data_IF_549761550885
#
_entry.id   IF_549761550885
#
_cell.length_a   1.000
_cell.length_b   1.000
_cell.length_c   1.000
_cell.angle_alpha   90.00
_cell.angle_beta   90.00
_cell.angle_gamma   90.00
#
_symmetry.space_group_name_H-M   'P 1'
#
loop_
_entity.id
_entity.type
_entity.pdbx_description
1 polymer ?
#
# COMPACT_ATOMS: atom_id res chain seq x y z
N UNK A 1 6.85 17.70 -8.65
CA UNK A 1 8.21 17.42 -9.20
C UNK A 1 7.96 15.78 -9.58
N UNK A 2 8.69 15.33 -10.10
CA UNK A 2 8.33 13.96 -11.41
C UNK A 2 9.08 13.78 -10.77
N UNK A 3 8.19 12.06 -10.57
CA UNK A 3 8.51 10.84 -9.61
C UNK A 3 9.81 10.43 -10.75
N UNK A 4 11.07 9.84 -10.09
CA UNK A 4 12.08 8.94 -11.02
C UNK A 4 11.67 7.73 -11.52
N UNK A 5 11.69 7.52 -12.88
CA UNK A 5 11.48 6.30 -13.18
C UNK A 5 11.33 4.88 -13.28
N UNK A 6 12.72 5.03 -12.65
CA UNK A 6 13.18 4.09 -11.78
C UNK A 6 12.27 3.29 -10.40
N UNK A 7 11.39 4.20 -9.84
CA UNK A 7 10.33 4.03 -9.14
C UNK A 7 9.38 3.36 -9.85
N UNK A 8 9.20 3.12 -10.98
CA UNK A 8 7.81 3.16 -11.77
C UNK A 8 8.47 1.24 -12.33
N UNK A 9 9.71 1.35 -11.95
CA UNK A 9 10.33 -0.09 -12.57
C UNK A 9 10.48 -1.15 -11.20
N UNK A 10 9.78 -0.58 -10.01
CA UNK A 10 9.75 -1.01 -8.67
C UNK A 10 11.64 -1.00 -8.19
N UNK A 11 12.84 -0.36 -8.77
CA UNK A 11 13.97 -0.39 -8.68
C UNK A 11 14.45 0.28 -7.32
N UNK A 12 13.70 0.56 -6.50
CA UNK A 12 13.95 1.28 -4.96
C UNK A 12 13.18 0.53 -4.26
N UNK A 13 13.10 -0.82 -4.11
CA UNK A 13 13.07 -1.93 -3.13
C UNK A 13 14.04 -3.33 -3.19
N UNK A 14 14.61 -3.74 -2.28
CA UNK A 14 15.12 -5.07 -2.55
C UNK A 14 14.01 -6.24 -2.72
N UNK A 15 14.60 -7.73 -3.24
CA UNK A 15 13.58 -8.55 -3.03
C UNK A 15 13.26 -9.16 -2.06
N UNK A 16 14.14 -9.15 -0.31
CA UNK A 16 13.39 -9.23 0.50
C UNK A 16 12.22 -8.14 1.03
N UNK A 17 12.22 -6.81 1.12
CA UNK A 17 11.17 -5.59 0.48
C UNK A 17 10.40 -6.00 0.06
N UNK A 18 10.45 -6.40 -1.33
CA UNK A 18 8.97 -6.95 -1.50
C UNK A 18 8.37 -7.84 -1.24
N UNK A 19 9.08 -9.50 -0.97
CA UNK A 19 8.37 -10.23 -0.27
C UNK A 19 7.60 -9.43 1.17
N UNK A 20 8.26 -8.88 1.73
CA UNK A 20 7.43 -8.08 3.25
C UNK A 20 6.51 -7.52 2.50
N UNK A 21 6.15 -7.02 1.31
CA UNK A 21 4.94 -5.60 1.61
C UNK A 21 3.80 -6.34 0.62
N UNK A 22 4.38 -7.06 0.16
CA UNK A 22 3.53 -7.43 -0.56
C UNK A 22 2.25 -8.18 0.44
N UNK A 23 2.68 -8.71 1.45
CA UNK A 23 1.68 -9.40 2.67
C UNK A 23 0.71 -8.45 2.99
N UNK A 24 0.65 -7.06 2.91
CA UNK A 24 0.40 -5.78 3.56
C UNK A 24 -0.89 -5.52 1.94
N UNK A 25 -0.68 -6.04 0.86
CA UNK A 25 -1.47 -5.19 0.14
C UNK A 25 -2.31 -6.83 -0.70
N UNK A 26 -4.11 -6.48 -0.15
CA UNK A 26 -5.03 -7.70 -0.75
C UNK A 26 -6.03 -7.23 -1.29
N UNK A 27 -6.10 -7.63 -2.94
CA UNK A 27 -6.24 -7.25 -3.80
C UNK A 27 -8.25 -7.26 -3.94
N UNK A 28 -8.53 -8.44 -2.85
CA UNK A 28 -9.65 -8.38 -2.90
C UNK A 28 -10.02 -7.91 -1.73
N UNK A 29 -10.07 -6.75 -1.38
CA UNK A 29 -10.52 -5.53 -0.29
C UNK A 29 -10.65 -4.42 -1.15
N UNK A 30 -10.59 -4.13 -2.43
CA UNK A 30 -10.66 -3.71 -3.64
C UNK A 30 -11.99 -3.85 -4.69
N UNK A 31 -13.15 -3.43 -4.75
CA UNK A 31 -14.14 -3.23 -5.20
C UNK A 31 -13.75 -4.05 -6.53
N UNK A 32 -14.64 -5.12 -7.19
CA UNK A 32 -14.17 -5.75 -8.40
C UNK A 32 -14.60 -4.35 -9.74
N UNK A 33 -15.12 -3.84 -9.54
CA UNK A 33 -15.57 -2.79 -10.57
C UNK A 33 -14.53 -1.56 -10.94
N UNK A 34 -13.60 -1.48 -9.81
CA UNK A 34 -12.22 -0.65 -9.46
C UNK A 34 -10.82 -1.56 -10.10
N UNK A 35 -10.46 -2.88 -9.94
CA UNK A 35 -10.10 -3.87 -9.93
C UNK A 35 -9.46 -3.84 -11.72
N UNK A 36 -8.08 -2.83 -11.88
CA UNK A 36 -7.37 -3.24 -13.32
C UNK A 36 -6.75 -4.76 -12.97
N UNK A 37 -6.74 -4.86 -14.51
CA UNK A 37 -5.61 -6.23 -14.41
C UNK A 37 -4.21 -5.92 -14.39
N UNK A 38 -3.49 -6.02 -12.90
CA UNK A 38 -1.94 -5.86 -12.58
C UNK A 38 -1.36 -6.13 -13.97
N UNK A 39 -0.39 -5.47 -13.72
CA UNK A 39 0.84 -5.64 -14.70
C UNK A 39 1.70 -5.77 -13.75
N UNK A 40 2.39 -6.67 -13.73
CA UNK A 40 3.83 -6.81 -12.80
C UNK A 40 5.02 -5.85 -13.26
N UNK A 41 5.70 -4.97 -12.79
CA UNK A 41 7.02 -4.24 -12.68
C UNK A 41 7.97 -5.36 -13.54
N UNK A 42 8.57 -4.43 -14.74
CA UNK A 42 9.97 -5.74 -15.58
C UNK A 42 10.71 -6.23 -14.36
N UNK A 43 11.04 -5.65 -12.86
CA UNK A 43 12.15 -5.82 -12.22
C UNK A 43 11.48 -6.37 -11.16
N UNK A 44 10.40 -7.02 -10.91
CA UNK A 44 9.67 -7.20 -9.51
C UNK A 44 10.22 -8.59 -8.80
N UNK A 45 11.10 -9.08 -9.14
CA UNK A 45 11.98 -10.27 -8.70
C UNK A 45 14.00 -10.11 -8.35
N UNK A 46 14.04 -9.08 -9.29
CA UNK A 46 15.34 -7.97 -9.08
C UNK A 46 15.72 -7.56 -7.73
N UNK A 47 16.73 -7.72 -7.36
CA UNK A 47 17.37 -6.26 -6.35
C UNK A 47 17.64 -4.74 -7.06
N UNK A 48 17.23 -3.92 -6.11
CA UNK A 48 16.74 -3.10 -6.58
C UNK A 48 18.12 -2.11 -6.62
N UNK A 49 18.26 -0.78 -6.84
CA UNK A 49 19.47 -0.05 -7.04
C UNK A 49 19.74 0.00 -5.06
N UNK A 50 20.32 -0.01 -5.08
CA UNK A 50 21.61 0.06 -3.81
C UNK A 50 21.02 1.70 -2.90
N UNK A 51 21.31 3.19 -3.73
CA UNK A 51 21.00 4.33 -3.15
C UNK A 51 19.54 4.65 -3.69
N UNK A 52 19.34 4.14 -4.39
CA UNK A 52 17.15 4.27 -4.56
C UNK A 52 16.53 3.95 -3.10
N UNK A 53 17.33 2.60 -2.74
CA UNK A 53 16.74 1.65 -1.66
C UNK A 53 17.20 2.40 -0.38
N UNK A 54 18.40 3.19 0.20
CA UNK A 54 18.61 4.15 0.44
C UNK A 54 17.76 5.14 1.06
N UNK A 55 17.59 6.15 0.08
CA UNK A 55 16.61 7.23 -0.28
C UNK A 55 15.43 7.14 -0.17
N UNK A 56 14.25 5.69 -0.14
CA UNK A 56 13.08 5.72 -0.37
C UNK A 56 12.80 4.89 1.18
N UNK A 57 14.01 4.61 2.10
CA UNK A 57 13.36 3.84 3.40
C UNK A 57 12.50 4.63 4.17
N UNK A 58 12.37 5.64 3.98
CA UNK A 58 11.26 6.47 5.10
C UNK A 58 10.37 6.84 4.40
N UNK A 59 9.93 6.96 2.84
CA UNK A 59 8.41 6.74 2.71
C UNK A 59 8.18 5.41 2.56
N UNK A 60 9.21 4.05 2.79
CA UNK A 60 8.21 3.06 2.72
C UNK A 60 8.49 2.08 4.07
N UNK A 61 7.95 3.01 5.22
CA UNK A 61 7.64 3.20 6.74
C UNK A 61 6.31 3.25 6.95
N UNK A 62 5.71 2.63 8.17
CA UNK A 62 4.63 2.74 8.20
C UNK A 62 4.07 3.90 8.68
N UNK A 63 5.17 4.99 9.86
CA UNK A 63 5.12 6.34 10.02
C UNK A 63 4.64 7.33 8.46
N UNK A 64 5.04 7.14 7.47
CA UNK A 64 4.79 7.89 6.12
C UNK A 64 3.75 7.14 5.01
N UNK A 65 3.31 5.61 5.61
CA UNK A 65 2.79 4.46 4.37
C UNK A 65 2.16 3.72 5.85
N UNK A 66 1.19 4.41 6.14
CA UNK A 66 0.24 3.67 6.78
C UNK A 66 -0.11 1.97 6.64
N UNK A 67 -0.37 2.04 5.49
CA UNK A 67 -0.73 0.68 4.87
C UNK A 67 0.50 -0.23 5.18
N UNK A 68 1.87 -0.21 5.84
CA UNK A 68 2.58 -1.13 6.02
C UNK A 68 2.59 -1.39 7.41
N UNK A 69 1.92 -1.08 8.36
CA UNK A 69 1.59 -1.46 9.87
C UNK A 69 1.26 -2.93 9.59
N UNK A 70 1.81 -3.13 10.78
CA UNK A 70 1.40 -4.73 10.95
C UNK A 70 -0.28 -4.64 11.93
N UNK A 71 -0.54 -5.62 11.73
CA UNK A 71 -2.48 -6.26 11.97
C UNK A 71 -2.41 -5.73 13.81
N UNK A 72 -1.13 -6.13 14.70
CA UNK A 72 -1.28 -6.03 15.78
C UNK A 72 -1.28 -4.68 16.24
N UNK A 73 -0.43 -3.89 15.47
CA UNK A 73 -0.78 -2.10 15.95
C UNK A 73 -1.64 -1.91 14.94
N UNK A 74 -2.45 -2.14 14.19
CA UNK A 74 -3.98 -1.74 13.63
C UNK A 74 -4.93 -2.24 14.42
N UNK A 75 -4.99 -3.30 15.17
CA UNK A 75 -6.10 -3.62 16.06
C UNK A 75 -5.84 -2.64 17.36
N UNK A 76 -5.19 -1.27 17.11
CA UNK A 76 -5.10 -0.43 18.39
C UNK A 76 -5.19 0.83 18.47
N UNK A 77 -6.08 0.94 16.84
CA UNK A 77 -6.94 2.60 16.68
C UNK A 77 -7.84 2.43 16.80
N UNK A 78 -8.30 3.64 17.11
CA UNK A 78 -9.77 4.03 17.52
C UNK A 78 -10.45 3.78 16.90
N UNK A 79 -11.98 3.71 16.78
CA UNK A 79 -12.95 3.81 15.44
C UNK A 79 -12.83 4.70 14.54
N UNK A 80 -12.95 4.65 13.49
CA UNK A 80 -12.39 5.39 11.91
C UNK A 80 -13.06 5.50 11.10
N UNK A 81 -13.46 6.52 10.69
CA UNK A 81 -13.73 7.03 9.59
C UNK A 81 -12.88 6.84 8.49
N UNK A 82 -12.82 6.36 7.31
CA UNK A 82 -12.50 6.30 5.96
C UNK A 82 -12.87 6.74 4.46
N UNK A 83 -12.78 7.99 4.60
CA UNK A 83 -13.36 8.69 3.06
C UNK A 83 -12.63 8.50 1.41
N UNK A 84 -12.80 8.14 0.36
CA UNK A 84 -12.27 7.82 -0.43
C UNK A 84 -12.82 8.37 -2.17
N UNK A 85 -12.55 8.88 -3.09
CA UNK A 85 -13.33 9.05 -3.81
C UNK A 85 -12.67 8.22 -5.21
N UNK A 86 -13.67 8.59 -6.60
CA UNK A 86 -13.94 7.80 -7.00
C UNK A 86 -12.03 8.12 -8.44
N UNK A 87 -11.76 9.25 -8.32
CA UNK A 87 -10.87 9.76 -9.58
C UNK A 87 -9.37 9.67 -8.28
N UNK A 88 -9.40 9.81 -7.53
CA UNK A 88 -8.55 9.88 -6.72
C UNK A 88 -7.60 8.37 -7.14
N UNK A 89 -5.52 8.79 -7.05
CA UNK A 89 -4.94 7.98 -7.26
C UNK A 89 -4.56 6.90 -6.22
N UNK A 90 -4.99 7.51 -4.67
CA UNK A 90 -5.07 6.70 -3.38
C UNK A 90 -6.47 5.87 -3.01
N UNK A 91 -7.00 5.72 -4.03
CA UNK A 91 -8.52 5.14 -3.59
C UNK A 91 -7.70 3.89 -3.50
N UNK A 92 -7.37 3.20 -4.11
CA UNK A 92 -7.17 1.70 -3.94
C UNK A 92 -6.17 1.74 -2.38
N UNK A 93 -5.30 2.27 -1.86
CA UNK A 93 -4.78 2.14 -0.63
C UNK A 93 -6.19 2.18 0.12
N UNK A 94 -7.18 3.38 0.43
CA UNK A 94 -8.00 3.91 1.22
C UNK A 94 -9.00 2.57 1.27
N UNK A 95 -9.30 1.32 0.45
CA UNK A 95 -9.74 0.45 0.19
C UNK A 95 -9.40 -0.45 0.87
N UNK A 96 -8.06 -0.89 0.64
CA UNK A 96 -7.27 -1.62 1.44
C UNK A 96 -7.02 -1.78 2.67
N UNK A 97 -6.80 -0.06 3.45
CA UNK A 97 -6.36 -0.01 4.64
C UNK A 97 -7.55 -0.18 5.17
N UNK A 98 -8.85 -0.06 4.97
CA UNK A 98 -10.65 0.03 5.63
C UNK A 98 -10.48 -1.23 5.97
N UNK A 99 -10.47 -1.65 4.58
CA UNK A 99 -10.70 -3.54 4.78
C UNK A 99 -9.84 -4.42 5.70
N UNK A 100 -8.36 -3.61 5.55
CA UNK A 100 -7.48 -4.01 7.09
C UNK A 100 -8.14 -3.81 8.47
N UNK A 101 -8.49 -3.00 9.03
CA UNK A 101 -8.84 -2.11 9.95
C UNK A 101 -9.93 -3.02 10.65
N UNK A 102 -11.25 -3.43 9.47
CA UNK A 102 -11.85 -4.16 10.20
C UNK A 102 -12.04 -5.57 10.58
N UNK A 103 -10.84 -5.94 9.51
CA UNK A 103 -10.27 -7.27 9.86
C UNK A 103 -9.86 -7.98 11.18
N UNK A 104 -9.28 -6.87 11.52
CA UNK A 104 -8.56 -6.79 13.17
C UNK A 104 -9.42 -6.23 14.06
N UNK A 105 -10.77 -6.09 13.77
CA UNK A 105 -12.21 -5.51 14.61
C UNK A 105 -12.10 -4.23 14.71
N UNK A 106 -11.19 -3.25 14.52
CA UNK A 106 -11.86 -1.84 14.40
C UNK A 106 -12.90 -1.39 13.70
N UNK A 107 -13.46 -0.52 14.32
CA UNK A 107 -14.88 0.04 14.19
C UNK A 107 -14.92 0.84 12.92
N UNK A 108 -14.94 0.54 11.64
CA UNK A 108 -14.58 1.72 10.48
C UNK A 108 -15.80 2.01 9.96
N UNK A 109 -16.08 3.15 9.77
CA UNK A 109 -16.95 3.67 9.02
C UNK A 109 -16.63 4.05 7.35
N UNK A 110 -16.60 3.59 6.35
CA UNK A 110 -16.42 3.50 4.84
C UNK A 110 -16.71 3.75 3.98
N UNK A 111 -16.88 5.36 3.55
CA UNK A 111 -17.71 5.89 2.56
C UNK A 111 -16.93 6.53 1.32
N UNK A 112 -17.03 5.85 0.06
CA UNK A 112 -16.82 6.10 -1.49
C UNK A 112 -17.54 6.47 -2.70
N UNK A 113 -16.89 7.48 -3.06
CA UNK A 113 -18.02 8.87 -3.67
C UNK A 113 -17.45 8.23 -5.54
#
# INVERSE_FOLDING_TARGET
KTVDKSIYANNHTSVKQKKHYRKFIDWSLIPSKYRIKYQEPANDDHEGDPNLIKETKKALGPEISPLLVNDAQLAKSVPTYVLTVGHDRLRDEGFIYAGRLKRVGVKVVHNHY
#
